data_IF_192810299329
#
_entry.id   IF_192810299329
#
_cell.length_a   1.000
_cell.length_b   1.000
_cell.length_c   1.000
_cell.angle_alpha   90.00
_cell.angle_beta   90.00
_cell.angle_gamma   90.00
#
_symmetry.space_group_name_H-M   'P 1'
#
loop_
_entity.id
_entity.type
_entity.pdbx_description
1 polymer ?
#
# COMPACT_ATOMS: atom_id res chain seq x y z
N UNK A 1 -15.81 6.64 -4.01
CA UNK A 1 -14.69 6.41 -2.61
C UNK A 1 -13.92 4.57 -3.64
N UNK A 2 -13.18 4.08 -2.80
CA UNK A 2 -13.18 2.99 -2.89
C UNK A 2 -14.03 2.15 -2.28
N UNK A 3 -14.60 0.71 -2.35
CA UNK A 3 -15.35 0.31 -2.01
C UNK A 3 -14.75 -0.81 -1.08
N UNK A 4 -13.53 -0.85 -1.25
CA UNK A 4 -12.65 -2.02 -1.06
C UNK A 4 -11.52 -1.83 0.07
N UNK A 5 -11.98 -2.01 0.78
CA UNK A 5 -11.11 -2.03 2.24
C UNK A 5 -9.63 -2.24 2.07
N UNK A 6 -9.33 -2.84 1.14
CA UNK A 6 -7.56 -3.29 1.05
C UNK A 6 -7.27 -2.15 0.53
N UNK A 7 -8.13 -1.09 -0.64
CA UNK A 7 -7.31 -0.78 -1.36
C UNK A 7 -7.29 0.69 -0.44
N UNK A 8 -7.91 1.10 0.32
CA UNK A 8 -8.04 2.36 1.55
C UNK A 8 -6.89 2.11 2.61
N UNK A 9 -6.67 1.02 3.12
CA UNK A 9 -5.33 0.35 3.59
C UNK A 9 -4.07 0.79 2.73
N UNK A 10 -3.94 0.21 1.43
CA UNK A 10 -2.92 0.47 0.86
C UNK A 10 -2.74 2.29 0.35
N UNK A 11 -3.52 3.08 0.48
CA UNK A 11 -3.65 3.99 0.08
C UNK A 11 -2.99 4.91 1.39
N UNK A 12 -3.17 4.46 2.31
CA UNK A 12 -3.20 5.14 4.03
C UNK A 12 -1.42 4.89 4.39
N UNK A 13 -1.05 3.41 3.70
CA UNK A 13 0.63 2.91 3.86
C UNK A 13 1.11 3.90 3.10
N UNK A 14 1.05 3.80 1.58
CA UNK A 14 1.66 4.63 0.65
C UNK A 14 1.78 6.36 1.27
N UNK A 15 0.81 6.58 1.66
CA UNK A 15 0.84 8.14 1.73
C UNK A 15 1.69 8.50 2.78
N UNK A 16 1.42 7.25 4.29
CA UNK A 16 2.56 7.61 5.11
C UNK A 16 4.09 7.65 5.20
N UNK A 17 4.49 5.90 4.21
CA UNK A 17 5.53 5.88 3.35
C UNK A 17 6.54 7.14 2.40
N UNK A 18 5.18 7.83 1.78
CA UNK A 18 5.86 9.09 1.17
C UNK A 18 6.22 10.37 1.39
N UNK A 19 5.00 10.86 2.80
CA UNK A 19 5.39 11.46 3.51
C UNK A 19 6.84 11.72 4.63
N UNK A 20 7.15 10.25 4.77
CA UNK A 20 7.91 9.88 5.02
C UNK A 20 9.69 10.28 4.60
N UNK A 21 10.67 10.68 5.36
CA UNK A 21 11.99 11.18 4.67
C UNK A 21 13.04 10.13 4.56
N UNK A 22 12.18 8.75 4.84
CA UNK A 22 13.12 7.46 4.81
C UNK A 22 12.56 6.71 3.07
N UNK A 23 13.84 6.63 2.51
CA UNK A 23 13.65 6.78 1.36
C UNK A 23 13.19 5.06 1.13
N UNK A 24 12.08 4.78 0.53
CA UNK A 24 11.55 3.58 0.39
C UNK A 24 11.52 3.18 -1.29
N UNK A 25 11.67 1.60 -1.34
CA UNK A 25 11.73 0.71 -2.39
C UNK A 25 10.25 0.40 -2.78
N UNK A 26 10.10 0.34 -3.74
CA UNK A 26 8.86 -0.49 -4.59
C UNK A 26 8.19 -1.90 -3.81
N UNK A 27 9.70 -2.92 -3.20
CA UNK A 27 9.58 -3.86 -2.69
C UNK A 27 9.23 -3.35 -0.92
N UNK A 28 9.59 -2.25 -0.42
CA UNK A 28 8.95 -2.02 1.10
C UNK A 28 7.66 -1.58 1.18
N UNK A 29 7.50 -0.73 -0.04
CA UNK A 29 6.16 -0.27 0.00
C UNK A 29 5.07 -1.78 -0.07
N UNK A 30 5.37 -2.53 -1.12
CA UNK A 30 4.88 -4.10 -1.45
C UNK A 30 4.66 -4.54 0.22
N UNK A 31 5.70 -4.87 1.20
CA UNK A 31 5.59 -5.43 2.49
C UNK A 31 4.93 -5.09 3.49
N UNK A 32 5.20 -3.30 3.21
CA UNK A 32 4.54 -2.21 3.96
C UNK A 32 2.71 -2.61 3.86
N UNK A 33 2.41 -2.57 2.73
CA UNK A 33 1.01 -2.84 3.05
C UNK A 33 0.51 -4.62 2.74
N UNK A 34 1.08 -5.49 2.54
CA UNK A 34 1.00 -6.75 3.21
C UNK A 34 1.04 -7.00 4.48
N UNK A 35 1.79 -6.11 5.07
CA UNK A 35 2.01 -6.41 7.02
C UNK A 35 0.51 -5.36 6.85
N UNK A 36 0.21 -3.83 6.65
CA UNK A 36 -1.09 -3.16 6.80
C UNK A 36 -2.47 -4.24 6.41
N UNK A 37 -2.35 -4.99 5.73
CA UNK A 37 -3.35 -5.56 5.12
C UNK A 37 -3.99 -6.56 6.03
N UNK A 38 -2.51 -7.78 6.11
CA UNK A 38 -2.65 -8.61 6.90
C UNK A 38 -2.74 -8.73 8.52
N UNK A 39 -2.32 -7.35 8.81
CA UNK A 39 -2.40 -7.04 10.27
C UNK A 39 -4.24 -6.90 10.65
N UNK A 40 -4.58 -6.32 9.50
CA UNK A 40 -6.22 -5.95 10.07
C UNK A 40 -7.16 -6.77 9.12
N UNK A 41 -7.16 -7.70 8.01
CA UNK A 41 -7.91 -8.84 7.97
C UNK A 41 -7.28 -10.08 8.44
N UNK A 42 -6.39 -10.28 9.58
CA UNK A 42 -5.72 -11.69 10.51
C UNK A 42 -5.69 -12.66 9.31
N UNK A 43 -5.46 -12.34 7.94
CA UNK A 43 -5.01 -13.47 7.34
C UNK A 43 -3.97 -13.09 6.00
N UNK A 44 -3.18 -13.67 6.01
CA UNK A 44 -1.88 -13.18 4.76
C UNK A 44 -2.54 -12.95 3.34
N UNK A 45 -2.04 -11.63 3.06
CA UNK A 45 -2.66 -10.99 1.91
C UNK A 45 -1.48 -10.65 1.45
N UNK A 46 -1.24 -10.87 0.15
CA UNK A 46 -0.44 -10.31 -0.67
C UNK A 46 -0.75 -9.25 -1.86
N UNK A 47 0.55 -8.30 -2.10
CA UNK A 47 -0.01 -7.15 -2.89
C UNK A 47 0.88 -7.46 -3.93
N UNK A 48 0.55 -7.38 -5.42
CA UNK A 48 1.51 -7.25 -6.71
C UNK A 48 2.12 -6.13 -6.74
N UNK A 49 3.52 -6.33 -7.30
CA UNK A 49 3.76 -4.67 -7.58
C UNK A 49 3.58 -3.83 -8.68
N UNK A 50 2.40 -4.54 -9.76
CA UNK A 50 2.14 -4.04 -10.31
C UNK A 50 0.47 -3.31 -10.18
N UNK A 51 -0.05 -3.69 -8.59
CA UNK A 51 -1.18 -2.49 -7.93
C UNK A 51 -0.46 -1.62 -7.04
N UNK A 52 1.32 -2.15 -6.81
CA UNK A 52 1.60 -0.77 -5.95
C UNK A 52 1.92 0.49 -7.40
N UNK A 53 2.17 0.21 -8.20
CA UNK A 53 2.72 1.24 -9.57
C UNK A 53 0.94 1.79 -9.86
N UNK A 54 -0.15 1.01 -9.76
CA UNK A 54 -1.36 1.71 -10.28
C UNK A 54 -1.42 2.59 -8.91
N UNK A 55 -1.52 1.84 -7.97
CA UNK A 55 -1.74 2.72 -6.51
C UNK A 55 -0.69 4.16 -6.46
N UNK A 56 -0.25 4.17 -6.88
CA UNK A 56 0.65 5.23 -6.88
C UNK A 56 0.67 6.50 -7.76
N UNK A 57 0.11 5.61 -9.03
CA UNK A 57 -0.08 6.31 -10.12
C UNK A 57 -1.90 7.22 -9.90
N UNK A 58 -2.42 6.25 -9.11
CA UNK A 58 -3.71 6.90 -8.59
C UNK A 58 -3.27 7.95 -7.92
N UNK A 59 -2.25 8.11 -6.89
CA UNK A 59 -1.98 8.99 -5.67
C UNK A 59 -1.28 10.56 -6.30
N UNK A 60 -0.70 10.23 -7.70
CA UNK A 60 0.09 11.26 -8.69
C UNK A 60 -0.58 12.25 -9.55
N UNK A 61 -2.01 12.29 -9.23
CA UNK A 61 -3.14 12.54 -10.21
C UNK A 61 -3.73 13.57 -9.72
#
# INVERSE_FOLDING_TARGET
MPTNKNATLRYRTLDNLLCSEEWSTIEDMISACEKSISEECGRQETVSRVTIYKDLEFLSG
#
